data_IF_674250607794
#
_entry.id   IF_674250607794
#
_cell.length_a   1.000
_cell.length_b   1.000
_cell.length_c   1.000
_cell.angle_alpha   90.00
_cell.angle_beta   90.00
_cell.angle_gamma   90.00
#
_symmetry.space_group_name_H-M   'P 1'
#
loop_
_entity.id
_entity.type
_entity.pdbx_description
1 polymer ?
#
# COMPACT_ATOMS: atom_id res chain seq x y z
N UNK A 1 17.61 21.44 38.63
CA UNK A 1 18.05 20.15 38.00
C UNK A 1 16.94 19.32 37.16
N UNK A 2 15.70 18.77 38.19
CA UNK A 2 14.85 18.30 37.36
C UNK A 2 13.60 18.67 36.50
N UNK A 3 13.73 20.32 36.70
CA UNK A 3 13.03 20.83 35.64
C UNK A 3 13.70 20.70 33.53
N UNK A 4 14.79 20.39 34.00
CA UNK A 4 15.78 20.84 32.56
C UNK A 4 15.50 18.96 32.49
N UNK A 5 15.61 18.08 32.80
CA UNK A 5 15.69 16.76 32.55
C UNK A 5 14.02 16.60 32.16
N UNK A 6 12.90 17.31 32.72
CA UNK A 6 11.62 16.96 32.54
C UNK A 6 11.19 17.83 30.76
N UNK A 7 12.28 18.54 30.72
CA UNK A 7 11.99 19.39 29.43
C UNK A 7 12.95 18.53 28.36
N UNK A 8 13.79 18.27 28.67
CA UNK A 8 14.25 17.22 27.60
C UNK A 8 13.70 15.80 27.77
N UNK A 9 12.75 15.42 28.15
CA UNK A 9 12.04 14.20 28.26
C UNK A 9 10.84 14.18 27.31
N UNK A 10 10.58 15.47 27.71
CA UNK A 10 8.84 16.43 26.44
C UNK A 10 9.38 16.31 25.38
N UNK A 11 10.88 17.03 24.57
CA UNK A 11 11.01 16.76 23.75
C UNK A 11 11.46 15.79 23.09
N UNK A 12 12.64 14.33 23.41
CA UNK A 12 12.18 13.44 23.49
C UNK A 12 11.19 12.57 22.73
N UNK A 13 10.13 12.74 23.85
CA UNK A 13 8.70 11.84 23.46
C UNK A 13 7.69 12.53 22.42
N UNK A 14 8.17 13.75 22.10
CA UNK A 14 7.70 14.80 20.58
C UNK A 14 8.14 13.90 19.59
N UNK A 15 9.36 13.85 19.77
CA UNK A 15 10.18 13.21 18.42
C UNK A 15 9.87 11.57 18.07
N UNK A 16 9.59 11.13 19.78
CA UNK A 16 9.05 9.92 19.33
C UNK A 16 8.05 9.67 18.42
N UNK A 17 6.74 10.51 18.91
CA UNK A 17 6.14 10.35 18.50
C UNK A 17 5.16 10.99 16.94
N UNK A 18 6.39 11.81 16.85
CA UNK A 18 6.33 12.68 15.11
C UNK A 18 6.82 10.92 14.68
N UNK A 19 7.92 10.46 14.84
CA UNK A 19 8.17 9.61 14.17
C UNK A 19 7.10 8.02 14.24
N UNK A 20 6.63 8.17 15.19
CA UNK A 20 5.68 6.74 15.08
C UNK A 20 4.63 7.25 14.25
N UNK A 21 3.89 8.92 14.38
CA UNK A 21 3.25 9.06 13.21
C UNK A 21 3.58 8.90 12.12
N UNK A 22 4.74 8.99 11.62
CA UNK A 22 5.27 8.94 9.95
C UNK A 22 5.13 7.27 9.86
N UNK A 23 5.73 6.43 11.17
CA UNK A 23 5.68 5.15 10.62
C UNK A 23 3.61 4.56 9.67
N UNK A 24 3.01 4.91 11.43
CA UNK A 24 1.88 4.73 10.81
C UNK A 24 1.54 5.13 9.70
N UNK A 25 2.13 6.70 9.09
CA UNK A 25 1.16 7.12 8.33
C UNK A 25 1.73 6.12 6.72
N UNK A 26 3.34 5.85 6.88
CA UNK A 26 3.58 5.19 5.61
C UNK A 26 3.00 3.68 5.69
N UNK A 27 2.41 2.97 6.55
CA UNK A 27 1.79 1.94 7.00
C UNK A 27 0.35 2.00 6.36
N UNK A 28 -0.36 2.94 6.60
CA UNK A 28 -1.48 3.44 6.00
C UNK A 28 -1.29 4.17 4.27
N UNK A 29 -0.93 4.67 4.12
CA UNK A 29 -0.59 4.86 2.10
C UNK A 29 0.00 3.20 1.97
N UNK A 30 0.59 2.80 2.09
CA UNK A 30 1.10 1.54 1.84
C UNK A 30 -0.16 0.72 0.99
N UNK A 31 -0.99 0.46 2.64
CA UNK A 31 -2.28 -0.25 2.28
C UNK A 31 -3.39 0.56 1.29
N UNK A 32 -3.82 1.74 1.36
CA UNK A 32 -4.29 2.88 0.83
C UNK A 32 -3.82 2.63 -1.11
N UNK A 33 -2.86 2.12 -1.34
CA UNK A 33 -2.14 2.34 -2.86
C UNK A 33 -2.46 1.08 -2.99
N UNK A 34 -2.09 -0.74 -2.44
CA UNK A 34 -2.86 -1.71 -2.48
C UNK A 34 -3.80 -1.55 -3.49
N UNK A 35 -4.71 -1.22 -2.33
CA UNK A 35 -6.27 -1.53 -2.16
C UNK A 35 -6.48 -0.34 -3.71
N UNK A 36 -6.16 0.38 -3.98
CA UNK A 36 -6.64 1.46 -5.09
C UNK A 36 -6.07 0.90 -6.48
N UNK A 37 -4.68 0.43 -6.48
CA UNK A 37 -4.38 -0.60 -7.91
C UNK A 37 -4.54 -1.71 -7.49
N UNK A 38 -4.83 -2.71 -6.78
CA UNK A 38 -5.90 -3.78 -7.22
C UNK A 38 -7.03 -3.64 -7.75
N UNK A 39 -7.88 -2.34 -7.44
CA UNK A 39 -9.32 -2.14 -7.31
C UNK A 39 -8.97 -1.61 -9.17
N UNK A 40 -8.04 -0.95 -9.36
CA UNK A 40 -7.60 -0.43 -11.03
C UNK A 40 -7.48 -1.92 -11.83
N UNK A 41 -6.85 -2.83 -11.19
CA UNK A 41 -6.33 -4.09 -11.69
C UNK A 41 -7.32 -4.94 -12.29
N UNK A 42 -8.81 -5.06 -11.12
CA UNK A 42 -9.61 -5.91 -11.18
C UNK A 42 -10.51 -5.26 -12.56
N UNK A 43 -10.56 -3.91 -12.29
CA UNK A 43 -11.53 -3.34 -13.30
C UNK A 43 -10.70 -3.47 -14.31
N UNK A 44 -9.63 -3.52 -15.03
CA UNK A 44 -9.22 -3.36 -16.18
C UNK A 44 -9.71 -5.04 -16.58
N UNK A 45 -9.07 -6.17 -15.64
CA UNK A 45 -9.49 -7.56 -15.81
C UNK A 45 -10.94 -7.61 -16.66
N UNK A 46 -12.03 -6.66 -16.01
CA UNK A 46 -13.05 -6.75 -16.30
C UNK A 46 -13.36 -6.35 -17.70
N UNK A 47 -12.88 -5.54 -18.27
CA UNK A 47 -12.74 -4.98 -19.31
C UNK A 47 -12.16 -5.69 -20.43
N UNK A 48 -11.01 -6.41 -20.05
CA UNK A 48 -10.51 -7.51 -21.00
C UNK A 48 -11.42 -8.78 -20.77
N UNK A 49 -12.47 -9.10 -19.87
CA UNK A 49 -12.90 -10.38 -19.81
C UNK A 49 -14.76 -9.49 -20.93
N UNK A 50 -15.41 -8.85 -20.99
CA UNK A 50 -16.21 -8.49 -21.37
C UNK A 50 -15.93 -8.37 -23.02
N UNK A 51 -14.64 -8.04 -22.98
CA UNK A 51 -14.04 -7.98 -24.56
C UNK A 51 -14.37 -9.21 -25.07
N UNK A 52 -13.50 -10.21 -24.36
CA UNK A 52 -13.33 -11.58 -24.50
C UNK A 52 -14.95 -12.16 -24.92
N UNK A 53 -16.01 -11.51 -24.05
CA UNK A 53 -17.38 -11.98 -24.10
C UNK A 53 -17.49 -11.97 -25.50
N UNK A 54 -17.50 -10.43 -25.93
CA UNK A 54 -18.28 -10.17 -27.49
C UNK A 54 -17.60 -10.50 -28.25
N UNK A 55 -16.07 -10.87 -28.33
CA UNK A 55 -15.27 -11.98 -29.00
C UNK A 55 -16.10 -12.92 -29.50
N UNK A 56 -16.59 -13.65 -28.25
CA UNK A 56 -16.87 -14.87 -28.35
C UNK A 56 -17.93 -15.20 -29.07
N UNK A 57 -19.23 -13.92 -28.46
CA UNK A 57 -20.56 -14.37 -29.45
C UNK A 57 -20.33 -13.71 -30.78
N UNK A 58 -19.75 -13.53 -31.17
CA UNK A 58 -19.27 -12.45 -32.33
C UNK A 58 -19.05 -13.72 -33.26
N UNK A 59 -17.97 -14.92 -32.54
CA UNK A 59 -17.50 -16.27 -33.25
C UNK A 59 -18.79 -16.89 -33.53
N UNK A 60 -19.86 -16.62 -32.63
CA UNK A 60 -21.02 -17.93 -32.19
C UNK A 60 -22.09 -17.03 -33.28
N UNK A 61 -22.13 -16.69 -33.47
CA UNK A 61 -23.32 -15.42 -34.09
C UNK A 61 -22.74 -15.74 -36.25
N UNK A 62 -21.64 -16.20 -36.30
CA UNK A 62 -21.00 -16.18 -37.59
C UNK A 62 -20.64 -17.76 -37.58
N UNK A 63 -20.60 -18.69 -36.58
CA UNK A 63 -20.50 -19.98 -36.50
C UNK A 63 -22.63 -20.40 -36.90
N UNK A 64 -23.34 -19.66 -36.35
CA UNK A 64 -24.50 -19.90 -36.50
C UNK A 64 -25.27 -19.79 -38.02
N UNK A 65 -24.60 -18.46 -38.26
CA UNK A 65 -24.82 -18.06 -39.98
C UNK A 65 -24.62 -18.96 -41.00
N UNK A 66 -23.64 -19.83 -40.48
CA UNK A 66 -22.84 -20.55 -41.55
C UNK A 66 -23.60 -22.01 -40.91
N UNK A 67 -23.95 -22.50 -40.34
CA UNK A 67 -25.07 -23.52 -39.77
C UNK A 67 -26.26 -23.26 -40.87
N UNK A 68 -26.64 -22.26 -40.67
CA UNK A 68 -27.79 -21.86 -41.23
C UNK A 68 -27.54 -21.96 -42.92
N UNK A 69 -26.41 -21.94 -43.66
CA UNK A 69 -26.00 -21.81 -44.48
C UNK A 69 -25.92 -23.41 -45.20
N UNK A 70 -25.49 -24.25 -44.10
CA UNK A 70 -25.22 -25.34 -44.31
C UNK A 70 -26.47 -26.36 -44.41
N UNK A 71 -27.44 -25.97 -43.69
CA UNK A 71 -28.85 -26.35 -43.59
C UNK A 71 -29.59 -26.07 -44.89
N UNK A 72 -29.75 -24.76 -45.57
CA UNK A 72 -29.87 -24.53 -46.59
C UNK A 72 -29.06 -25.56 -48.14
N UNK A 73 -28.18 -25.81 -48.03
CA UNK A 73 -27.22 -26.37 -49.23
C UNK A 73 -27.59 -27.88 -48.63
N UNK A 74 -27.68 -28.22 -47.50
CA UNK A 74 -28.33 -29.59 -47.83
C UNK A 74 -29.30 -29.67 -48.72
N UNK A 75 -30.66 -28.98 -48.94
CA UNK A 75 -31.58 -29.02 -49.51
C UNK A 75 -31.29 -29.15 -51.06
N UNK A 76 -30.15 -27.69 -51.35
CA UNK A 76 -29.84 -27.36 -52.75
C UNK A 76 -28.80 -28.15 -53.01
N UNK A 77 -27.45 -28.62 -52.47
CA UNK A 77 -26.54 -29.70 -53.01
C UNK A 77 -24.84 -28.72 -53.03
N UNK A 78 -25.25 -27.35 -52.31
CA UNK A 78 -24.24 -26.47 -52.62
C UNK A 78 -23.16 -26.22 -51.49
N UNK A 79 -22.43 -26.93 -51.36
CA UNK A 79 -21.36 -26.86 -49.78
C UNK A 79 -20.07 -25.87 -50.19
N UNK A 80 -20.19 -26.33 -51.85
CA UNK A 80 -19.09 -25.20 -52.23
C UNK A 80 -18.83 -23.71 -51.91
N UNK A 81 -20.55 -23.27 -52.12
CA UNK A 81 -20.98 -21.74 -51.58
C UNK A 81 -20.28 -21.24 -50.33
N UNK A 82 -20.32 -22.09 -49.15
CA UNK A 82 -20.02 -22.51 -47.63
C UNK A 82 -18.69 -22.11 -47.34
N UNK A 83 -17.84 -23.04 -48.23
CA UNK A 83 -16.79 -23.02 -48.28
C UNK A 83 -16.10 -21.90 -48.88
N UNK A 84 -16.45 -21.55 -49.96
CA UNK A 84 -16.00 -19.74 -50.85
C UNK A 84 -16.14 -18.94 -50.07
N UNK A 85 -17.58 -18.58 -49.10
CA UNK A 85 -18.07 -17.43 -47.94
C UNK A 85 -16.89 -17.82 -47.00
N UNK A 86 -16.74 -19.04 -46.02
CA UNK A 86 -15.75 -19.12 -45.10
C UNK A 86 -14.35 -19.13 -45.61
N UNK A 87 -14.23 -18.71 -46.40
CA UNK A 87 -12.70 -18.80 -46.96
C UNK A 87 -12.59 -17.05 -47.09
N UNK A 88 -13.58 -16.43 -47.47
CA UNK A 88 -13.47 -15.30 -48.12
C UNK A 88 -13.33 -14.39 -47.23
N UNK A 89 -13.84 -14.83 -45.84
CA UNK A 89 -14.25 -14.43 -44.32
C UNK A 89 -12.75 -14.67 -43.83
N UNK A 90 -11.87 -15.47 -44.26
CA UNK A 90 -11.45 -15.58 -43.07
C UNK A 90 -9.74 -14.43 -42.83
N UNK A 91 -9.44 -14.13 -43.93
CA UNK A 91 -8.56 -13.04 -44.32
C UNK A 91 -9.10 -11.86 -42.89
N UNK A 92 -10.36 -11.66 -42.78
CA UNK A 92 -10.57 -10.59 -42.23
C UNK A 92 -11.20 -10.41 -40.94
N UNK A 93 -11.76 -12.01 -40.56
CA UNK A 93 -11.50 -12.69 -39.16
C UNK A 93 -10.82 -13.16 -38.73
N UNK A 94 -9.30 -13.16 -39.37
CA UNK A 94 -8.19 -13.76 -38.76
C UNK A 94 -8.42 -15.79 -38.55
N UNK A 95 -9.09 -15.97 -38.85
CA UNK A 95 -9.11 -17.68 -38.35
C UNK A 95 -7.86 -18.42 -39.03
N UNK A 96 -7.68 -19.39 -38.18
CA UNK A 96 -6.62 -20.66 -38.67
C UNK A 96 -7.19 -21.50 -39.28
N UNK A 97 -8.27 -22.05 -38.79
CA UNK A 97 -9.19 -23.20 -39.46
C UNK A 97 -10.22 -23.37 -39.44
N UNK A 98 -11.04 -23.45 -40.39
CA UNK A 98 -12.83 -23.96 -40.23
C UNK A 98 -12.87 -25.51 -40.55
N UNK A 99 -13.79 -26.05 -39.42
CA UNK A 99 -13.96 -27.39 -38.93
C UNK A 99 -15.24 -27.74 -39.29
N UNK A 100 -15.35 -28.65 -40.24
CA UNK A 100 -16.71 -30.06 -39.69
C UNK A 100 -16.25 -30.68 -39.40
N UNK A 101 -16.97 -31.47 -38.18
CA UNK A 101 -16.36 -32.23 -37.48
C UNK A 101 -17.89 -33.68 -37.37
N UNK A 102 -17.24 -34.59 -36.79
CA UNK A 102 -18.82 -35.74 -35.74
C UNK A 102 -17.99 -36.17 -34.64
N UNK A 103 -18.97 -36.79 -34.00
CA UNK A 103 -18.81 -37.83 -32.97
C UNK A 103 -17.55 -38.51 -32.78
N UNK A 104 -17.50 -39.16 -33.98
CA UNK A 104 -16.47 -40.35 -34.55
C UNK A 104 -14.85 -39.51 -34.09
N UNK A 105 -15.03 -38.19 -34.56
CA UNK A 105 -13.66 -37.57 -34.55
C UNK A 105 -13.55 -37.42 -35.97
N UNK A 106 -14.44 -37.97 -37.05
CA UNK A 106 -13.48 -37.82 -38.52
C UNK A 106 -14.26 -36.00 -38.72
N UNK A 107 -13.19 -35.25 -39.49
CA UNK A 107 -13.06 -33.37 -39.75
C UNK A 107 -12.46 -33.87 -41.17
N UNK A 108 -13.23 -32.53 -41.43
CA UNK A 108 -12.86 -32.17 -43.37
C UNK A 108 -12.52 -30.01 -42.62
N UNK A 109 -11.97 -29.27 -43.27
CA UNK A 109 -11.41 -28.23 -43.52
C UNK A 109 -11.30 -27.18 -44.65
N UNK A 110 -12.01 -26.05 -44.17
CA UNK A 110 -11.85 -25.21 -45.29
C UNK A 110 -10.84 -25.10 -46.42
N UNK A 111 -9.44 -25.96 -46.12
CA UNK A 111 -8.25 -26.19 -46.90
C UNK A 111 -8.55 -27.48 -47.64
N UNK A 112 -9.12 -28.85 -47.12
CA UNK A 112 -9.47 -29.18 -47.81
C UNK A 112 -8.65 -30.61 -46.95
N UNK A 113 -8.31 -30.66 -45.85
CA UNK A 113 -7.31 -31.68 -45.24
C UNK A 113 -8.66 -32.23 -43.93
N UNK A 114 -8.86 -33.85 -44.46
CA UNK A 114 -9.58 -34.54 -44.08
C UNK A 114 -8.63 -35.65 -43.43
N UNK A 115 -9.49 -36.43 -42.18
CA UNK A 115 -9.20 -37.23 -41.31
C UNK A 115 -9.55 -37.47 -40.33
N UNK A 116 -8.64 -37.88 -39.07
CA UNK A 116 -9.25 -38.16 -38.14
C UNK A 116 -8.91 -37.09 -37.07
N UNK A 117 -9.26 -36.59 -35.94
CA UNK A 117 -9.03 -35.60 -35.17
C UNK A 117 -7.96 -35.87 -34.10
N UNK A 118 -6.73 -35.29 -34.58
CA UNK A 118 -5.58 -35.66 -33.73
C UNK A 118 -5.89 -35.09 -32.26
N UNK A 119 -5.22 -33.83 -31.89
CA UNK A 119 -5.08 -33.06 -30.70
C UNK A 119 -6.38 -32.10 -30.37
N UNK A 120 -7.10 -31.97 -31.22
CA UNK A 120 -8.04 -31.57 -31.47
C UNK A 120 -9.39 -32.37 -31.03
N UNK A 121 -9.41 -33.84 -31.06
CA UNK A 121 -10.56 -34.12 -30.32
C UNK A 121 -10.80 -34.33 -29.25
N UNK A 122 -10.13 -33.63 -28.22
CA UNK A 122 -10.86 -33.26 -26.97
C UNK A 122 -11.92 -32.48 -26.84
N UNK A 123 -11.63 -30.98 -27.63
CA UNK A 123 -12.32 -29.94 -28.30
C UNK A 123 -13.87 -30.12 -28.61
N UNK A 124 -13.80 -31.11 -29.65
CA UNK A 124 -15.02 -31.33 -30.39
C UNK A 124 -15.58 -32.44 -29.34
N UNK A 125 -14.76 -33.34 -27.90
CA UNK A 125 -15.74 -34.38 -27.32
C UNK A 125 -16.09 -32.97 -26.13
N UNK A 126 -15.33 -32.51 -25.74
CA UNK A 126 -16.17 -31.19 -24.86
C UNK A 126 -17.51 -30.63 -25.03
N UNK A 127 -17.68 -30.09 -26.42
CA UNK A 127 -18.34 -29.97 -27.33
C UNK A 127 -19.85 -30.57 -27.04
N UNK A 128 -19.76 -31.86 -27.66
CA UNK A 128 -20.79 -32.90 -27.54
C UNK A 128 -21.35 -33.04 -26.21
N UNK A 129 -20.25 -33.19 -25.00
CA UNK A 129 -20.68 -32.92 -23.98
C UNK A 129 -21.84 -32.15 -23.00
N UNK A 130 -21.27 -30.78 -23.57
CA UNK A 130 -21.66 -30.13 -23.47
C UNK A 130 -23.07 -29.79 -24.30
N UNK A 131 -23.90 -29.84 -25.62
CA UNK A 131 -24.50 -30.14 -26.46
C UNK A 131 -24.88 -28.89 -26.49
N UNK A 132 -23.77 -27.57 -26.70
CA UNK A 132 -24.11 -26.53 -26.85
C UNK A 132 -22.89 -25.84 -27.51
N UNK A 133 -23.23 -24.98 -27.87
CA UNK A 133 -21.73 -23.80 -28.18
C UNK A 133 -20.28 -23.76 -26.83
N UNK A 134 -19.27 -24.36 -27.17
CA UNK A 134 -18.26 -24.17 -26.74
C UNK A 134 -17.39 -23.32 -27.28
N UNK A 135 -16.32 -23.36 -26.18
CA UNK A 135 -14.75 -23.14 -26.41
C UNK A 135 -13.99 -23.47 -25.76
N UNK A 136 -12.63 -24.19 -26.26
CA UNK A 136 -11.57 -24.99 -25.87
C UNK A 136 -11.04 -24.49 -26.15
N UNK A 137 -9.49 -24.82 -25.88
CA UNK A 137 -7.69 -25.12 -26.12
C UNK A 137 -7.39 -26.19 -26.73
N UNK A 138 -6.20 -26.64 -27.63
CA UNK A 138 -5.40 -27.37 -27.52
C UNK A 138 -3.96 -26.77 -28.08
N UNK A 139 -3.26 -27.99 -28.18
CA UNK A 139 -1.84 -28.01 -28.86
C UNK A 139 -1.80 -28.44 -29.84
N UNK A 140 -1.56 -27.77 -30.84
CA UNK A 140 -1.46 -28.30 -32.38
C UNK A 140 0.01 -29.09 -32.59
N UNK A 141 0.06 -29.76 -33.73
CA UNK A 141 1.56 -30.53 -33.71
C UNK A 141 2.64 -29.93 -34.14
N UNK A 142 2.44 -28.07 -34.90
CA UNK A 142 3.30 -27.32 -34.44
C UNK A 142 4.02 -26.66 -32.80
N UNK A 143 3.51 -26.94 -31.73
CA UNK A 143 3.87 -27.01 -30.72
C UNK A 143 2.79 -25.44 -30.17
N UNK A 144 1.85 -24.38 -31.02
CA UNK A 144 1.03 -23.68 -31.18
C UNK A 144 -0.16 -24.15 -29.95
N UNK A 145 -0.46 -23.24 -29.45
CA UNK A 145 -1.88 -23.24 -28.23
C UNK A 145 -2.80 -22.72 -29.43
N UNK A 146 -3.51 -23.11 -29.85
CA UNK A 146 -4.86 -22.64 -30.50
C UNK A 146 -6.24 -23.00 -29.81
N UNK A 147 -7.17 -21.59 -29.74
CA UNK A 147 -8.57 -21.70 -29.89
C UNK A 147 -9.34 -22.04 -30.67
N UNK A 148 -10.42 -22.70 -29.50
CA UNK A 148 -11.74 -23.18 -30.57
C UNK A 148 -13.04 -22.61 -30.33
N UNK A 149 -13.21 -22.39 -31.04
CA UNK A 149 -15.35 -22.34 -31.08
C UNK A 149 -15.97 -23.33 -31.83
N UNK A 150 -16.43 -24.05 -31.44
CA UNK A 150 -17.50 -25.10 -31.84
C UNK A 150 -19.11 -24.89 -31.43
N UNK A 151 -19.92 -25.24 -32.21
CA UNK A 151 -21.26 -25.23 -32.20
C UNK A 151 -21.60 -26.40 -32.85
N UNK A 152 -22.39 -27.13 -32.29
CA UNK A 152 -23.21 -28.07 -32.92
C UNK A 152 -24.38 -27.94 -33.96
N UNK A 153 -23.81 -28.59 -35.38
CA UNK A 153 -24.84 -28.12 -36.44
C UNK A 153 -26.69 -28.01 -35.97
N UNK A 154 -27.26 -27.52 -36.44
CA UNK A 154 -28.87 -27.94 -36.08
C UNK A 154 -29.42 -28.82 -37.23
N UNK A 155 -28.36 -29.50 -38.16
CA UNK A 155 -28.83 -30.78 -39.24
C UNK A 155 -27.85 -31.09 -39.43
N UNK A 156 -27.88 -32.47 -39.39
CA UNK A 156 -26.40 -32.81 -39.59
C UNK A 156 -26.20 -32.74 -41.20
N UNK A 157 -24.77 -32.93 -41.76
CA UNK A 157 -24.45 -32.42 -42.88
C UNK A 157 -23.90 -33.83 -43.42
N UNK A 158 -23.78 -33.98 -44.77
CA UNK A 158 -23.07 -35.25 -45.35
C UNK A 158 -22.74 -35.09 -46.92
N UNK A 159 -21.23 -34.84 -46.45
CA UNK A 159 -20.31 -34.64 -47.57
C UNK A 159 -19.22 -35.69 -47.76
N UNK A 160 -19.16 -36.29 -48.77
CA UNK A 160 -18.02 -37.55 -49.33
C UNK A 160 -18.32 -38.48 -48.33
N UNK A 161 -19.87 -38.89 -48.47
CA UNK A 161 -20.08 -40.08 -47.23
C UNK A 161 -19.80 -39.93 -45.85
N UNK A 162 -19.25 -38.68 -45.42
CA UNK A 162 -19.09 -38.85 -43.78
C UNK A 162 -20.25 -37.51 -43.09
N UNK A 163 -20.51 -38.08 -42.54
CA UNK A 163 -22.14 -36.99 -41.71
C UNK A 163 -21.25 -36.27 -40.73
N UNK A 164 -21.12 -35.05 -40.98
CA UNK A 164 -20.76 -33.61 -39.85
C UNK A 164 -22.04 -33.10 -39.00
N UNK A 165 -22.12 -33.47 -38.12
CA UNK A 165 -22.84 -32.79 -36.74
C UNK A 165 -22.38 -31.94 -35.83
N UNK A 166 -20.75 -30.92 -36.28
CA UNK A 166 -20.45 -30.16 -35.41
C UNK A 166 -20.20 -29.30 -36.43
N UNK A 167 -19.89 -27.52 -36.34
CA UNK A 167 -18.96 -26.59 -36.90
C UNK A 167 -18.36 -26.39 -35.65
N UNK A 168 -16.83 -25.87 -36.39
CA UNK A 168 -15.96 -25.00 -35.65
C UNK A 168 -14.89 -24.04 -36.55
N UNK A 169 -14.18 -22.76 -35.67
CA UNK A 169 -13.30 -22.42 -35.96
C UNK A 169 -12.07 -22.10 -34.76
N UNK A 170 -10.81 -22.27 -35.52
CA UNK A 170 -9.60 -22.20 -34.67
C UNK A 170 -8.94 -20.80 -34.85
N UNK A 171 -8.46 -20.48 -33.64
CA UNK A 171 -7.02 -19.40 -33.90
C UNK A 171 -6.53 -19.60 -33.26
N UNK A 172 -4.87 -19.00 -33.28
CA UNK A 172 -3.98 -18.75 -32.76
C UNK A 172 -4.22 -18.15 -31.58
N UNK A 173 -3.02 -18.45 -30.70
CA UNK A 173 -3.63 -17.68 -29.11
C UNK A 173 -3.42 -16.24 -29.34
N UNK A 174 -1.99 -16.24 -30.08
CA UNK A 174 -1.74 -14.94 -30.46
C UNK A 174 -2.33 -13.88 -31.18
N UNK A 175 -3.37 -14.62 -32.10
CA UNK A 175 -4.42 -13.79 -32.67
C UNK A 175 -5.62 -13.29 -31.57
N UNK A 176 -6.19 -14.14 -30.59
CA UNK A 176 -7.38 -14.18 -29.70
C UNK A 176 -6.26 -12.82 -28.63
N UNK A 177 -5.32 -12.79 -28.42
CA UNK A 177 -4.95 -12.26 -27.54
C UNK A 177 -4.53 -10.24 -27.85
N UNK A 178 -4.15 -10.41 -29.35
CA UNK A 178 -4.26 -9.03 -30.22
C UNK A 178 -5.58 -8.41 -30.63
N UNK A 179 -6.78 -9.40 -30.14
CA UNK A 179 -8.07 -8.95 -30.45
C UNK A 179 -8.68 -8.74 -28.87
N UNK A 180 -8.05 -9.20 -28.14
CA UNK A 180 -8.72 -9.70 -26.51
C UNK A 180 -8.04 -7.97 -26.12
N UNK A 181 -6.57 -8.88 -25.82
CA UNK A 181 -6.00 -8.15 -24.29
C UNK A 181 -5.78 -6.73 -24.32
N UNK A 182 -5.09 -6.14 -25.69
CA UNK A 182 -4.32 -4.62 -25.84
C UNK A 182 -3.65 -5.13 -25.41
N UNK A 183 -1.99 -3.91 -25.51
CA UNK A 183 -0.79 -4.00 -24.61
C UNK A 183 -1.25 -3.31 -23.37
N UNK A 184 -1.91 -3.53 -22.42
CA UNK A 184 -2.43 -3.27 -21.45
C UNK A 184 -1.17 -3.29 -20.24
N UNK A 185 -0.64 -2.87 -19.89
CA UNK A 185 0.68 -3.01 -19.26
C UNK A 185 1.96 -3.02 -19.87
N UNK A 186 2.02 -2.72 -21.33
CA UNK A 186 3.34 -2.70 -22.10
C UNK A 186 4.20 -3.71 -21.81
N UNK A 187 3.28 -5.39 -21.62
CA UNK A 187 3.89 -6.16 -21.95
C UNK A 187 4.46 -6.77 -21.04
N UNK A 188 3.89 -5.90 -19.76
CA UNK A 188 4.81 -6.65 -18.35
C UNK A 188 3.68 -6.97 -17.35
N UNK A 189 2.65 -7.96 -18.13
CA UNK A 189 1.49 -8.67 -17.19
C UNK A 189 1.46 -9.50 -18.00
N UNK A 190 1.49 -10.97 -17.02
CA UNK A 190 0.36 -12.21 -17.71
C UNK A 190 -0.84 -12.51 -16.82
N UNK A 191 -1.45 -12.79 -18.14
CA UNK A 191 -3.01 -13.05 -17.93
C UNK A 191 -3.41 -14.70 -18.99
N UNK A 192 -3.99 -14.97 -17.58
CA UNK A 192 -4.35 -16.27 -18.50
C UNK A 192 -6.05 -16.91 -17.82
N UNK A 193 -6.46 -17.37 -18.50
CA UNK A 193 -7.90 -18.00 -18.46
C UNK A 193 -7.60 -19.52 -18.17
N UNK A 194 -8.15 -19.72 -16.81
CA UNK A 194 -7.79 -20.84 -16.64
C UNK A 194 -9.61 -21.60 -15.85
N UNK A 195 -9.17 -22.93 -16.15
CA UNK A 195 -10.33 -23.44 -15.64
C UNK A 195 -10.14 -23.95 -13.99
N UNK A 196 -11.44 -24.28 -13.13
CA UNK A 196 -11.43 -24.25 -11.69
C UNK A 196 -10.31 -25.04 -10.80
N UNK A 197 -9.07 -26.11 -11.78
CA UNK A 197 -8.47 -26.73 -11.29
C UNK A 197 -7.32 -25.53 -11.22
N UNK A 198 -7.27 -24.79 -11.93
CA UNK A 198 -6.32 -23.96 -12.68
C UNK A 198 -5.43 -24.44 -13.70
N UNK A 199 -5.84 -25.29 -14.38
CA UNK A 199 -5.66 -25.58 -15.84
C UNK A 199 -5.08 -24.30 -17.15
N UNK A 200 -4.64 -23.94 -17.61
CA UNK A 200 -4.64 -22.73 -18.41
C UNK A 200 -4.75 -23.57 -19.26
N UNK A 201 -5.98 -22.48 -19.59
CA UNK A 201 -6.85 -23.03 -21.25
C UNK A 201 -6.28 -22.22 -22.23
N UNK A 202 -6.02 -20.57 -22.19
CA UNK A 202 -5.24 -19.97 -23.02
C UNK A 202 -4.08 -19.02 -22.04
N UNK A 203 -3.51 -18.22 -22.76
CA UNK A 203 -3.06 -17.30 -22.48
C UNK A 203 -3.60 -15.81 -22.99
N UNK A 204 -3.58 -14.83 -22.48
CA UNK A 204 -3.96 -13.22 -23.17
C UNK A 204 -2.49 -12.88 -23.27
N UNK A 205 -1.69 -12.95 -23.23
CA UNK A 205 -0.31 -12.51 -23.28
C UNK A 205 1.05 -13.42 -24.27
N UNK A 206 1.77 -12.98 -25.26
CA UNK A 206 2.79 -13.49 -26.24
C UNK A 206 3.93 -13.11 -25.45
N UNK A 207 4.53 -12.81 -24.17
CA UNK A 207 5.74 -12.75 -23.77
C UNK A 207 5.50 -12.60 -22.50
N UNK A 208 5.16 -13.82 -21.74
CA UNK A 208 4.99 -14.11 -20.73
C UNK A 208 7.07 -14.11 -20.00
N UNK A 209 7.08 -13.31 -19.10
CA UNK A 209 8.46 -13.71 -18.28
C UNK A 209 8.45 -14.76 -17.41
N UNK A 210 6.98 -15.41 -16.92
CA UNK A 210 7.09 -16.63 -16.74
C UNK A 210 6.63 -17.49 -17.46
N UNK A 211 7.42 -18.65 -17.32
CA UNK A 211 7.66 -19.53 -18.80
C UNK A 211 6.59 -19.85 -19.81
N UNK A 212 7.00 -20.13 -20.82
CA UNK A 212 6.10 -19.70 -22.10
C UNK A 212 4.84 -20.61 -22.10
N UNK A 213 5.42 -21.82 -20.78
CA UNK A 213 4.18 -23.50 -21.16
C UNK A 213 3.90 -23.59 -19.71
N UNK A 214 3.40 -22.72 -19.29
CA UNK A 214 2.52 -23.41 -17.98
C UNK A 214 1.15 -24.12 -18.15
N UNK A 215 1.42 -25.22 -17.89
CA UNK A 215 -0.31 -26.19 -17.92
C UNK A 215 -1.07 -25.66 -16.86
N UNK A 216 -0.61 -25.63 -15.73
CA UNK A 216 -1.31 -25.05 -14.42
C UNK A 216 -0.78 -24.21 -13.88
N UNK A 217 -1.49 -22.72 -13.46
CA UNK A 217 -1.06 -21.49 -12.79
C UNK A 217 -1.37 -21.70 -11.56
N UNK A 218 -2.04 -22.21 -11.12
CA UNK A 218 -1.81 -22.41 -9.73
C UNK A 218 -0.85 -23.32 -9.00
N UNK A 219 -0.23 -24.54 -9.61
CA UNK A 219 0.19 -25.54 -8.96
C UNK A 219 1.68 -24.65 -9.57
N UNK A 220 1.72 -24.12 -10.51
CA UNK A 220 3.56 -23.37 -10.62
C UNK A 220 3.26 -22.02 -9.68
N UNK A 221 2.21 -21.17 -9.26
CA UNK A 221 2.43 -20.24 -8.21
C UNK A 221 1.99 -21.16 -6.90
N UNK A 222 1.60 -22.07 -6.73
CA UNK A 222 2.25 -22.61 -5.43
C UNK A 222 3.79 -23.15 -5.24
N UNK A 223 4.09 -23.63 -6.13
CA UNK A 223 5.68 -24.09 -5.89
C UNK A 223 6.58 -22.92 -6.01
N UNK A 224 5.95 -22.12 -6.84
CA UNK A 224 7.22 -20.87 -7.18
C UNK A 224 7.37 -19.60 -5.91
N UNK A 225 5.77 -19.20 -6.20
CA UNK A 225 5.66 -17.49 -5.53
C UNK A 225 5.53 -18.12 -3.93
N UNK A 226 5.79 -17.36 -3.21
CA UNK A 226 5.95 -16.42 -1.87
C UNK A 226 5.30 -15.22 -1.99
N UNK A 227 3.47 -15.76 -1.01
CA UNK A 227 2.80 -14.89 -0.96
C UNK A 227 2.86 -14.14 0.53
N UNK A 228 2.81 -12.57 0.60
CA UNK A 228 3.17 -12.10 1.30
C UNK A 228 1.59 -10.87 1.54
N UNK A 229 0.50 -10.74 0.88
CA UNK A 229 -0.91 -10.56 1.17
C UNK A 229 -1.52 -11.49 0.51
N UNK A 230 -2.60 -12.72 1.60
CA UNK A 230 -3.26 -13.62 0.91
C UNK A 230 -2.57 -14.91 1.59
N UNK A 231 -3.14 -16.06 1.41
CA UNK A 231 -2.60 -17.22 1.44
C UNK A 231 -3.09 -17.99 0.08
N UNK A 232 -2.00 -18.88 -0.56
CA UNK A 232 -2.28 -19.71 -1.67
C UNK A 232 -3.33 -20.44 -1.54
N UNK A 233 -3.71 -21.31 -0.11
CA UNK A 233 -4.72 -22.04 -0.51
C UNK A 233 -6.15 -21.36 -0.34
N UNK A 234 -6.11 -20.28 0.21
CA UNK A 234 -7.52 -19.36 -0.06
C UNK A 234 -7.94 -18.65 -1.43
N UNK A 235 -6.63 -18.30 -2.31
CA UNK A 235 -6.21 -17.97 -3.44
C UNK A 235 -6.82 -19.29 -4.65
N UNK A 236 -6.18 -20.21 -3.98
CA UNK A 236 -6.97 -21.36 -4.69
C UNK A 236 -8.33 -22.04 -4.93
N UNK A 237 -8.57 -22.14 -3.46
CA UNK A 237 -9.88 -21.95 -3.23
C UNK A 237 -11.08 -21.08 -3.99
N UNK A 238 -10.83 -19.61 -3.77
CA UNK A 238 -11.36 -18.65 -4.10
C UNK A 238 -11.55 -18.77 -5.64
N UNK A 239 -10.60 -19.09 -6.91
CA UNK A 239 -10.44 -19.12 -7.90
C UNK A 239 -11.12 -20.53 -8.47
N UNK A 240 -11.18 -21.55 -7.78
CA UNK A 240 -11.92 -22.95 -8.17
C UNK A 240 -13.05 -22.12 -8.48
N UNK A 241 -14.11 -21.34 -6.97
CA UNK A 241 -15.00 -21.08 -6.33
C UNK A 241 -15.64 -20.07 -7.77
N UNK A 242 -14.86 -19.70 -8.48
CA UNK A 242 -14.81 -18.00 -9.56
C UNK A 242 -15.31 -17.05 -8.54
N UNK A 243 -14.68 -16.86 -7.74
CA UNK A 243 -14.61 -15.32 -6.76
C UNK A 243 -13.67 -14.54 -7.29
N UNK A 244 -14.11 -12.61 -7.31
CA UNK A 244 -12.95 -12.14 -7.01
C UNK A 244 -12.45 -12.08 -6.28
N UNK A 245 -10.92 -11.42 -6.35
CA UNK A 245 -9.52 -11.01 -5.28
C UNK A 245 -8.61 -10.84 -5.88
N UNK A 246 -7.56 -10.53 -4.78
CA UNK A 246 -6.27 -9.91 -4.88
C UNK A 246 -5.65 -10.69 -4.22
N UNK A 247 -4.14 -10.88 -4.68
CA UNK A 247 -2.31 -11.11 -3.76
C UNK A 247 -1.74 -10.31 -4.38
N UNK A 248 -0.72 -10.50 -3.06
CA UNK A 248 0.67 -10.11 -3.69
C UNK A 248 1.27 -11.07 -3.74
N UNK A 249 2.33 -11.01 -4.41
CA UNK A 249 3.56 -12.32 -4.17
C UNK A 249 4.66 -11.92 -4.60
N UNK A 250 5.99 -12.53 -4.19
CA UNK A 250 7.23 -12.55 -4.89
C UNK A 250 7.45 -13.87 -5.79
N UNK A 251 7.67 -13.74 -6.99
CA UNK A 251 8.01 -14.69 -7.60
C UNK A 251 9.41 -14.44 -8.87
N UNK A 252 10.20 -15.50 -8.71
CA UNK A 252 12.06 -14.74 -8.96
C UNK A 252 12.27 -13.37 -8.86
N UNK A 253 12.10 -13.69 -7.31
CA UNK A 253 12.98 -12.43 -6.70
C UNK A 253 11.97 -10.68 -7.12
N UNK A 254 10.53 -11.39 -8.14
CA UNK A 254 9.82 -9.88 -8.60
C UNK A 254 8.91 -9.57 -7.54
N UNK A 255 8.36 -8.70 -7.41
CA UNK A 255 6.68 -8.41 -6.35
C UNK A 255 5.90 -8.39 -7.79
N UNK A 256 4.76 -8.69 -7.67
CA UNK A 256 3.55 -9.36 -8.57
C UNK A 256 2.41 -8.71 -7.75
N UNK A 257 1.65 -8.31 -8.39
CA UNK A 257 -0.22 -8.16 -8.28
C UNK A 257 -0.72 -9.44 -8.73
N UNK A 258 -1.38 -10.39 -7.93
CA UNK A 258 -2.11 -11.41 -8.88
C UNK A 258 -3.48 -11.03 -8.34
N UNK A 259 -4.48 -10.76 -9.82
CA UNK A 259 -5.70 -10.69 -9.26
C UNK A 259 -6.62 -11.74 -10.18
N UNK A 260 -7.55 -12.19 -9.75
CA UNK A 260 -8.44 -13.19 -10.18
C UNK A 260 -9.77 -12.67 -9.93
N UNK A 261 -10.07 -13.26 -10.92
CA UNK A 261 -12.02 -12.93 -11.29
C UNK A 261 -12.81 -14.13 -12.19
N UNK A 262 -13.90 -14.48 -12.20
CA UNK A 262 -14.69 -15.45 -13.02
C UNK A 262 -14.58 -15.08 -14.39
N UNK A 263 -14.51 -15.62 -15.36
CA UNK A 263 -14.77 -15.32 -16.38
C UNK A 263 -15.81 -15.47 -16.98
N UNK A 264 -16.65 -14.19 -17.98
CA UNK A 264 -18.10 -14.04 -18.45
C UNK A 264 -18.45 -15.34 -18.82
N UNK A 265 -17.77 -16.29 -19.20
CA UNK A 265 -17.96 -17.60 -20.30
C UNK A 265 -17.29 -19.02 -19.62
N UNK A 266 -18.01 -19.77 -19.57
CA UNK A 266 -17.95 -21.02 -18.96
C UNK A 266 -17.70 -21.08 -17.45
N UNK A 267 -16.83 -22.18 -16.75
CA UNK A 267 -16.53 -22.10 -15.57
C UNK A 267 -15.01 -21.85 -15.42
N UNK A 268 -14.98 -20.75 -15.90
CA UNK A 268 -13.18 -20.58 -16.55
C UNK A 268 -12.89 -19.30 -15.22
N UNK A 269 -12.05 -18.89 -14.90
CA UNK A 269 -11.62 -17.68 -14.06
C UNK A 269 -10.21 -16.90 -15.33
N UNK A 270 -10.17 -15.78 -15.16
CA UNK A 270 -8.86 -15.38 -15.38
C UNK A 270 -8.43 -14.92 -13.98
N UNK A 271 -7.03 -14.97 -14.33
CA UNK A 271 -5.52 -14.85 -13.46
C UNK A 271 -4.73 -14.00 -14.09
N UNK A 272 -4.90 -12.90 -13.61
CA UNK A 272 -3.55 -11.78 -13.85
C UNK A 272 -2.39 -11.63 -12.92
N UNK A 273 -1.47 -11.53 -13.33
CA UNK A 273 -0.15 -11.35 -12.86
C UNK A 273 0.49 -10.30 -13.03
N UNK A 274 0.42 -8.76 -13.05
CA UNK A 274 1.38 -7.93 -12.93
C UNK A 274 2.29 -7.37 -12.39
N UNK A 275 3.39 -7.10 -12.66
CA UNK A 275 4.55 -6.41 -11.95
C UNK A 275 4.36 -5.32 -11.17
N UNK A 276 4.98 -5.56 -9.87
CA UNK A 276 4.53 -4.24 -9.01
C UNK A 276 5.20 -2.67 -9.10
N UNK A 277 6.58 -3.36 -10.20
CA UNK A 277 7.18 -1.73 -10.91
C UNK A 277 6.87 -1.20 -11.52
N UNK A 278 5.51 -1.92 -12.22
CA UNK A 278 4.49 -1.42 -13.65
C UNK A 278 3.61 -0.64 -12.97
N UNK A 279 2.78 -1.12 -12.17
CA UNK A 279 1.87 -0.42 -11.16
C UNK A 279 2.52 0.17 -10.03
N UNK A 280 2.91 0.67 -9.50
CA UNK A 280 3.60 1.62 -8.48
C UNK A 280 4.18 2.35 -9.19
N UNK A 281 4.71 2.54 -10.39
CA UNK A 281 5.84 3.62 -11.48
C UNK A 281 5.44 5.18 -10.82
N UNK A 282 4.16 5.05 -11.20
CA UNK A 282 3.16 6.50 -11.01
C UNK A 282 3.43 6.59 -9.38
N UNK A 283 3.27 5.79 -8.56
CA UNK A 283 2.80 6.11 -6.98
C UNK A 283 4.10 6.35 -6.25
N UNK A 284 5.32 5.93 -6.53
CA UNK A 284 6.80 5.96 -6.13
C UNK A 284 7.36 7.63 -5.70
N UNK A 285 6.79 8.00 -7.04
CA UNK A 285 7.11 9.88 -6.49
C UNK A 285 6.45 10.24 -5.74
N UNK A 286 4.94 9.78 -5.66
CA UNK A 286 4.13 10.04 -4.74
C UNK A 286 4.46 9.87 -2.89
N UNK A 287 4.84 8.68 -2.96
CA UNK A 287 5.26 8.03 -2.01
C UNK A 287 6.39 9.03 -0.96
N UNK A 288 7.46 8.99 -2.09
CA UNK A 288 9.00 9.89 -1.96
C UNK A 288 8.21 11.19 -1.59
N UNK A 289 7.57 12.01 -2.70
CA UNK A 289 7.49 13.39 -1.96
C UNK A 289 6.49 13.66 -0.87
N UNK A 290 5.88 12.56 -0.46
CA UNK A 290 4.98 12.18 0.77
C UNK A 290 5.88 12.41 1.83
N UNK A 291 6.81 11.61 2.02
CA UNK A 291 7.88 10.96 2.63
C UNK A 291 8.66 12.44 3.37
N UNK A 292 9.24 12.76 2.34
CA UNK A 292 9.96 13.75 2.50
C UNK A 292 9.07 15.17 2.88
N UNK A 293 8.15 15.51 2.53
CA UNK A 293 7.48 16.31 3.41
C UNK A 293 6.86 16.09 4.46
N UNK A 294 6.87 14.85 5.00
CA UNK A 294 6.56 14.58 6.64
C UNK A 294 7.66 14.98 7.40
N UNK A 295 9.21 14.79 6.76
CA UNK A 295 10.39 14.76 7.37
C UNK A 295 10.48 15.85 7.58
N UNK A 296 10.50 17.03 6.64
CA UNK A 296 10.39 18.55 6.60
C UNK A 296 9.61 18.71 7.70
N UNK A 297 8.33 18.36 7.50
CA UNK A 297 7.79 19.36 8.80
C UNK A 297 7.87 18.68 10.30
N UNK A 298 8.80 17.32 10.18
CA UNK A 298 8.98 16.76 11.33
C UNK A 298 10.19 17.66 12.04
N UNK A 299 11.07 17.91 10.93
CA UNK A 299 12.40 18.88 11.40
C UNK A 299 11.46 20.11 11.64
N UNK A 300 11.12 20.85 11.04
CA UNK A 300 10.49 22.16 11.36
C UNK A 300 9.30 22.45 12.94
N UNK A 301 9.03 21.25 13.39
CA UNK A 301 8.13 21.01 14.10
C UNK A 301 9.39 20.80 15.75
N UNK A 302 10.13 20.00 15.30
CA UNK A 302 11.46 19.69 16.60
C UNK A 302 12.24 21.24 16.37
N UNK A 303 12.53 21.79 15.46
CA UNK A 303 12.86 23.06 15.45
C UNK A 303 12.19 24.64 16.34
N UNK A 304 11.09 24.35 15.95
CA UNK A 304 10.01 25.05 16.82
C UNK A 304 10.64 24.86 18.87
N UNK A 305 9.97 23.64 18.27
CA UNK A 305 10.24 23.24 20.41
C UNK A 305 11.19 23.47 20.73
N UNK A 306 12.46 23.13 20.17
CA UNK A 306 14.05 23.19 21.06
C UNK A 306 14.18 24.98 20.98
N UNK A 307 13.53 26.32 20.04
CA UNK A 307 13.30 27.44 19.64
C UNK A 307 12.63 27.98 20.98
N UNK A 308 11.70 27.21 21.35
CA UNK A 308 10.64 27.81 22.43
C UNK A 308 11.42 27.44 24.22
N UNK A 309 12.05 26.40 24.24
CA UNK A 309 12.51 25.94 25.17
C UNK A 309 13.79 26.58 25.44
N UNK A 310 14.53 26.73 24.36
CA UNK A 310 15.48 27.86 24.44
C UNK A 310 15.22 29.18 24.83
N UNK A 311 14.61 29.84 24.33
CA UNK A 311 14.09 31.15 24.47
C UNK A 311 13.49 31.01 26.10
N UNK A 312 12.74 30.40 26.75
CA UNK A 312 12.10 30.24 28.09
C UNK A 312 13.17 29.81 29.14
N UNK A 313 14.50 29.10 28.34
CA UNK A 313 15.33 29.15 29.50
C UNK A 313 16.25 30.74 29.44
N UNK A 314 16.40 31.27 28.23
CA UNK A 314 17.12 32.51 28.08
C UNK A 314 16.57 33.59 29.65
N UNK A 315 14.77 33.72 29.00
CA UNK A 315 13.74 34.67 29.81
C UNK A 315 13.98 34.18 31.33
N UNK A 316 13.81 33.11 31.87
CA UNK A 316 14.22 32.54 33.35
C UNK A 316 15.30 32.90 33.74
N UNK A 317 16.58 33.21 33.31
CA UNK A 317 18.02 32.90 33.22
C UNK A 317 18.16 34.62 33.88
N UNK A 318 17.22 35.62 33.03
CA UNK A 318 17.01 36.91 32.70
C UNK A 318 16.70 37.32 33.79
N UNK A 319 15.83 36.77 34.47
CA UNK A 319 14.65 37.18 35.55
C UNK A 319 15.21 36.80 37.16
N UNK A 320 16.04 35.58 36.89
CA UNK A 320 16.87 35.59 38.07
C UNK A 320 18.10 36.23 38.28
N UNK A 321 18.93 36.62 37.11
CA UNK A 321 20.03 37.64 36.97
C UNK A 321 19.54 39.04 37.42
N UNK A 322 18.37 39.79 36.99
CA UNK A 322 17.05 40.63 37.48
C UNK A 322 17.31 41.10 39.00
N UNK A 323 16.73 39.71 39.27
CA UNK A 323 16.59 39.41 40.86
C UNK A 323 17.29 39.69 42.07
N UNK A 324 18.91 38.92 41.44
CA UNK A 324 20.01 39.01 42.11
C UNK A 324 20.99 40.52 42.27
N UNK A 325 20.52 40.74 40.76
CA UNK A 325 20.95 42.42 40.97
C UNK A 325 20.57 43.15 41.98
N UNK A 326 18.78 42.71 41.81
CA UNK A 326 17.94 43.98 42.76
C UNK A 326 18.38 43.64 44.46
N UNK A 327 18.79 42.54 44.98
CA UNK A 327 19.06 41.80 46.13
C UNK A 327 20.56 42.52 46.52
N UNK A 328 21.04 42.60 45.41
CA UNK A 328 22.98 43.00 45.76
C UNK A 328 23.09 44.53 45.54
N UNK A 329 21.86 45.51 44.98
CA UNK A 329 21.73 46.62 44.77
C UNK A 329 21.31 47.09 46.69
N UNK A 330 20.13 46.51 47.15
CA UNK A 330 19.55 46.88 48.21
C UNK A 330 20.74 46.30 49.32
N UNK A 331 21.34 44.90 49.34
CA UNK A 331 22.64 45.00 50.15
C UNK A 331 23.75 46.12 50.07
N UNK A 332 23.91 46.73 48.98
CA UNK A 332 24.99 47.90 48.62
C UNK A 332 24.48 49.35 49.29
N UNK A 333 22.94 49.73 49.14
CA UNK A 333 22.58 50.51 50.00
C UNK A 333 22.31 50.46 51.15
N UNK A 334 21.96 49.51 51.84
CA UNK A 334 22.17 49.34 53.19
C UNK A 334 23.44 49.25 53.86
N UNK A 335 24.46 48.79 53.50
CA UNK A 335 26.12 48.87 53.70
C UNK A 335 26.51 49.91 53.57
N UNK A 336 25.87 50.75 52.73
CA UNK A 336 26.29 52.31 52.42
C UNK A 336 25.88 53.70 53.85
N UNK A 337 24.62 53.27 53.77
CA UNK A 337 23.70 53.74 54.80
C UNK A 337 24.01 53.60 56.21
N UNK A 338 24.74 52.07 56.68
CA UNK A 338 25.20 51.71 58.09
C UNK A 338 26.80 52.43 57.86
N UNK A 339 27.49 52.39 57.40
CA UNK A 339 28.35 53.21 56.83
C UNK A 339 28.71 55.05 56.71
N UNK A 340 27.50 55.39 56.38
CA UNK A 340 27.19 57.00 56.63
C UNK A 340 27.00 57.25 58.33
N UNK A 341 26.43 56.06 58.61
CA UNK A 341 25.72 56.07 60.42
C UNK A 341 27.31 56.05 60.95
N UNK A 342 27.97 55.14 60.86
CA UNK A 342 29.21 54.95 61.73
C UNK A 342 29.98 56.17 61.76
N UNK A 343 29.85 57.28 60.50
CA UNK A 343 30.34 58.82 60.69
C UNK A 343 29.87 59.96 61.29
N UNK A 344 28.81 60.14 61.94
CA UNK A 344 28.08 60.43 62.32
C UNK A 344 27.26 60.10 63.56
N UNK A 345 27.33 58.90 64.03
CA UNK A 345 27.02 58.61 65.52
C UNK A 345 28.25 57.27 65.67
N UNK A 346 28.38 58.09 66.92
CA UNK A 346 29.81 57.67 67.80
C UNK A 346 29.64 55.86 68.39
N UNK A 347 28.00 55.37 68.48
CA UNK A 347 27.86 53.90 68.85
C UNK A 347 26.48 53.87 68.14
N UNK A 348 26.19 53.16 67.57
CA UNK A 348 24.90 51.94 67.24
C UNK A 348 25.02 50.66 67.17
N UNK A 349 23.55 50.02 67.26
CA UNK A 349 23.38 48.74 67.63
C UNK A 349 22.47 48.11 66.00
N UNK A 350 23.33 47.50 65.30
CA UNK A 350 22.23 46.65 64.44
C UNK A 350 21.50 45.15 64.65
N UNK A 351 20.50 45.39 64.82
CA UNK A 351 19.32 44.69 65.17
C UNK A 351 18.73 43.45 63.78
N UNK A 352 18.83 42.24 63.89
CA UNK A 352 18.21 41.56 62.88
C UNK A 352 17.63 40.39 64.10
N UNK A 353 15.93 41.23 63.54
CA UNK A 353 14.70 41.22 64.04
C UNK A 353 14.19 40.28 63.45
N UNK A 354 14.70 38.76 62.46
CA UNK A 354 14.27 37.86 62.27
C UNK A 354 15.18 36.66 63.22
N UNK A 355 16.39 36.71 63.10
CA UNK A 355 17.33 35.72 63.83
C UNK A 355 17.81 36.27 65.69
N UNK A 356 17.05 37.34 66.00
CA UNK A 356 16.89 38.38 67.53
C UNK A 356 18.67 38.59 67.57
N UNK A 357 19.56 38.81 66.42
CA UNK A 357 21.09 38.86 66.91
C UNK A 357 20.99 40.29 66.98
N UNK A 358 22.26 40.67 67.35
CA UNK A 358 22.87 41.97 66.91
C UNK A 358 23.89 42.48 66.84
N UNK A 359 24.66 43.29 65.97
CA UNK A 359 25.90 43.52 65.80
C UNK A 359 26.10 45.29 66.31
N UNK A 360 27.35 45.23 67.18
CA UNK A 360 27.33 46.39 67.79
C UNK A 360 28.37 47.25 67.28
N UNK A 361 28.54 48.38 66.59
CA UNK A 361 29.68 49.29 66.31
C UNK A 361 29.83 50.47 66.45
N UNK A 362 31.32 50.75 67.09
CA UNK A 362 32.01 51.89 67.72
C UNK A 362 32.93 52.37 66.42
N UNK A 363 33.00 54.12 66.94
CA UNK A 363 33.68 54.82 65.69
C UNK A 363 35.22 54.88 66.29
N UNK A 364 35.29 54.49 67.68
CA UNK A 364 36.35 55.30 68.30
C UNK A 364 37.44 53.88 68.93
N UNK A 365 38.69 54.06 68.59
CA UNK A 365 39.39 52.88 69.20
C UNK A 365 39.45 52.29 70.54
N UNK A 366 37.94 52.54 71.54
CA UNK A 366 38.18 52.10 72.75
C UNK A 366 38.11 50.75 72.81
N UNK A 367 38.15 50.20 73.85
CA UNK A 367 37.40 48.73 74.19
C UNK A 367 36.14 48.87 74.01
N UNK A 368 35.75 47.77 73.06
CA UNK A 368 33.91 47.95 73.27
C UNK A 368 33.38 47.62 74.35
N UNK A 369 32.87 48.53 74.60
CA UNK A 369 31.87 48.28 76.21
C UNK A 369 30.39 47.52 76.02
N UNK A 370 30.26 47.04 75.60
CA UNK A 370 29.52 45.76 74.61
C UNK A 370 29.94 44.28 73.98
N UNK A 371 29.57 43.44 74.20
CA UNK A 371 30.21 42.53 72.82
C UNK A 371 29.77 42.76 71.73
N UNK A 372 30.46 42.92 70.55
CA UNK A 372 30.58 43.20 69.16
C UNK A 372 28.93 42.38 68.39
N UNK A 373 28.66 41.36 68.97
CA UNK A 373 27.57 40.68 68.31
C UNK A 373 27.15 39.71 69.03
N UNK A 374 25.90 39.70 69.44
CA UNK A 374 25.48 38.47 70.86
C UNK A 374 23.49 38.36 70.15
N UNK A 375 22.89 38.32 71.28
CA UNK A 375 21.64 38.04 71.51
C UNK A 375 20.90 39.37 71.45
N UNK A 376 19.84 39.45 71.23
CA UNK A 376 19.40 41.01 71.55
C UNK A 376 18.89 41.88 72.62
N UNK A 377 18.28 40.36 73.13
CA UNK A 377 17.72 40.27 74.54
C UNK A 377 18.49 40.18 75.34
N UNK A 378 20.04 39.23 75.17
CA UNK A 378 20.69 39.86 76.39
C UNK A 378 21.22 41.18 76.20
N UNK A 379 21.47 41.86 75.28
CA UNK A 379 22.06 43.05 75.27
C UNK A 379 21.31 43.96 76.14
N UNK A 380 19.55 43.67 75.58
CA UNK A 380 19.04 44.59 76.35
C UNK A 380 18.86 44.57 77.95
N UNK A 381 18.97 43.20 78.30
CA UNK A 381 19.28 43.03 80.02
C UNK A 381 20.61 43.86 80.12
N UNK A 382 21.87 43.66 79.44
CA UNK A 382 22.79 44.49 79.99
C UNK A 382 22.43 45.72 80.16
N UNK A 383 22.23 46.23 78.90
CA UNK A 383 21.89 47.80 78.79
C UNK A 383 21.06 48.29 79.92
N UNK A 384 19.77 47.56 80.35
CA UNK A 384 19.34 47.65 81.45
C UNK A 384 19.33 48.34 82.75
N UNK A 385 20.34 47.01 83.06
CA UNK A 385 21.15 46.50 84.29
C UNK A 385 22.05 48.08 84.76
N UNK A 386 22.69 48.30 83.23
CA UNK A 386 23.40 49.49 83.76
C UNK A 386 23.01 50.97 83.45
N UNK A 387 22.14 51.26 82.82
CA UNK A 387 21.25 52.48 82.45
C UNK A 387 20.16 52.90 83.26
N UNK A 388 19.51 52.25 83.55
CA UNK A 388 18.19 51.73 84.08
C UNK A 388 18.31 52.19 85.27
N UNK A 389 18.27 53.45 85.92
CA UNK A 389 17.99 54.32 87.18
C UNK A 389 16.41 53.98 87.76
N UNK A 390 16.05 52.72 88.47
CA UNK A 390 14.30 53.07 88.68
C UNK A 390 14.43 54.02 90.21
N UNK A 391 13.76 54.89 90.01
CA UNK A 391 13.37 56.06 90.44
C UNK A 391 12.35 55.42 91.49
N UNK A 392 12.57 54.95 92.42
CA UNK A 392 11.32 54.41 93.88
C UNK A 392 10.67 56.09 94.09
N UNK A 393 9.41 56.24 93.30
CA UNK A 393 8.73 57.34 94.08
C UNK A 393 7.84 56.53 95.18
N UNK A 394 8.38 56.70 96.58
CA UNK A 394 7.37 56.97 97.34
C UNK A 394 6.04 57.77 96.89
N UNK A 395 5.11 56.81 97.18
CA UNK A 395 3.84 57.81 97.28
C UNK A 395 3.22 57.64 98.63
N UNK A 396 3.35 58.78 99.02
CA UNK A 396 2.62 59.02 100.56
C UNK A 396 0.85 58.67 99.90
#
# INVERSE_FOLDING_TARGET
>A
MKSRRFKVLAIAVAAVLIVALGFAYHGFMAQKIYDENTENLISTYEQMDKTFELFAQRNWNVLADWDALLAAATEDGHIEDVWIRARSQKNSWRYRDVYLFNQNNDFITDGGRSGKAGSIDGVFQEMYEKGTSWISSYIASDGTRRIVFALPLSQPFTFEGVTYTGLAVSYDNNTVMDMVAGDVYRGKSDCYVVRQSGDVVFSLQPKSEIKPFVSNIMAYLGEHASFSRGSFDEIQRQVGHGKVGSAFCTLNGCGYYLVYQPAGIGDWSIVGLVRSDVVDSGMNEVKLISTVAIGVVGVIITALLVTIVVRRERADARLKDEERQAVERQRRAISQLLGGMERIVDRFVVVDLVDGTYEYRENQKREPQYALKGDYADLLKEVSARYVVFSETEDT
#
